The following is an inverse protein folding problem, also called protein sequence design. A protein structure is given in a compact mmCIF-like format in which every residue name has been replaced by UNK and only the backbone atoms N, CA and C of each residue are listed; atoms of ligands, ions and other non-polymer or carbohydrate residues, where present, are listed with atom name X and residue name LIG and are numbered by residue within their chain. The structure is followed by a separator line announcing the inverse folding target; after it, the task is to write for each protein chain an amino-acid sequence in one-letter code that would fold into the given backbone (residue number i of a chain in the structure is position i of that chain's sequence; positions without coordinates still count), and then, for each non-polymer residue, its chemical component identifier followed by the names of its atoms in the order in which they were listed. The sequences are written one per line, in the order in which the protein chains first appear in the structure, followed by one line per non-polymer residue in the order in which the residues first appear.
data_IF_909967274208
#
_entry.id   IF_909967274208
#
_cell.length_a   1.000
_cell.length_b   1.000
_cell.length_c   1.000
_cell.angle_alpha   90.00
_cell.angle_beta   90.00
_cell.angle_gamma   90.00
#
_symmetry.space_group_name_H-M   'P 1'
#
loop_
_entity.id
_entity.type
_entity.pdbx_description
1 polymer ?
#
# COMPACT_ATOMS: atom_id res chain seq x y z
N UNK A 1 -9.83 -8.36 -16.51
CA UNK A 1 -9.46 -7.28 -15.81
C UNK A 1 -10.39 -5.70 -15.65
N UNK A 2 -10.90 -5.12 -14.31
CA UNK A 2 -11.63 -4.17 -14.48
C UNK A 2 -10.79 -2.88 -14.95
N UNK A 3 -11.17 -1.77 -15.91
CA UNK A 3 -10.61 -0.82 -16.47
C UNK A 3 -9.30 -0.11 -15.35
N UNK A 4 -10.13 0.27 -13.92
CA UNK A 4 -9.82 1.16 -12.74
C UNK A 4 -8.63 0.78 -12.34
N UNK A 5 -8.47 -1.23 -12.25
CA UNK A 5 -7.95 -1.94 -11.51
C UNK A 5 -6.08 -1.86 -11.99
N UNK A 6 -6.53 -1.45 -13.35
CA UNK A 6 -5.40 -1.60 -14.49
C UNK A 6 -4.86 -0.01 -14.46
N UNK A 7 -6.28 0.87 -14.17
CA UNK A 7 -5.89 2.38 -14.06
C UNK A 7 -4.49 2.82 -12.59
N UNK A 8 -4.94 2.04 -11.70
CA UNK A 8 -4.44 2.35 -10.60
C UNK A 8 -2.74 1.99 -10.86
N UNK A 9 -2.81 0.47 -11.04
CA UNK A 9 -1.07 -0.53 -10.87
C UNK A 9 -0.85 0.74 -12.06
N UNK A 10 -1.20 0.79 -13.36
CA UNK A 10 -0.04 1.70 -14.04
C UNK A 10 0.53 3.17 -13.77
N UNK A 11 -0.70 3.68 -13.04
CA UNK A 11 -0.51 4.81 -12.74
C UNK A 11 0.47 4.57 -11.23
N UNK A 12 0.52 4.02 -10.47
CA UNK A 12 1.42 3.83 -9.22
C UNK A 12 3.09 3.07 -9.84
N UNK A 13 3.11 2.39 -10.83
CA UNK A 13 3.77 1.62 -11.66
C UNK A 13 4.95 3.23 -11.96
N UNK A 14 4.38 4.04 -13.04
CA UNK A 14 5.09 4.90 -13.18
C UNK A 14 5.31 6.12 -12.49
N UNK A 15 4.56 5.91 -11.01
CA UNK A 15 5.72 7.31 -10.04
C UNK A 15 6.38 6.39 -9.36
N UNK A 16 6.59 4.80 -9.31
CA UNK A 16 7.63 4.22 -8.04
C UNK A 16 8.67 4.07 -9.37
N UNK A 17 8.81 3.78 -10.47
CA UNK A 17 9.48 3.06 -10.99
C UNK A 17 11.00 3.86 -11.25
N UNK A 18 10.79 5.14 -11.04
CA UNK A 18 12.17 6.09 -10.82
C UNK A 18 12.82 5.89 -9.33
N UNK A 19 11.78 5.29 -8.60
CA UNK A 19 12.51 4.72 -7.21
C UNK A 19 13.01 3.41 -6.53
N UNK A 20 12.45 2.40 -7.38
CA UNK A 20 12.74 1.09 -7.31
C UNK A 20 12.32 0.17 -8.18
N UNK A 21 12.13 -1.37 -7.93
CA UNK A 21 11.90 -2.01 -8.91
C UNK A 21 9.88 -2.31 -8.40
N UNK A 22 9.28 -1.92 -9.76
CA UNK A 22 7.79 -2.57 -9.62
C UNK A 22 7.73 -3.87 -10.08
N UNK A 23 6.48 -4.66 -9.21
CA UNK A 23 6.04 -5.74 -10.38
C UNK A 23 4.65 -5.81 -10.02
N UNK A 24 4.07 -5.35 -11.35
CA UNK A 24 2.41 -5.30 -10.95
C UNK A 24 1.88 -6.74 -10.95
N UNK A 25 1.14 -6.75 -10.92
CA UNK A 25 0.40 -7.98 -10.35
C UNK A 25 1.18 -9.47 -10.41
N UNK A 26 1.96 -9.59 -9.43
CA UNK A 26 2.67 -10.21 -8.75
C UNK A 26 2.19 -11.22 -8.07
N UNK A 27 2.50 -12.49 -9.09
CA UNK A 27 1.79 -13.43 -8.40
C UNK A 27 2.05 -14.31 -6.90
N UNK A 28 1.89 -14.95 -6.43
CA UNK A 28 1.91 -15.78 -4.77
C UNK A 28 2.28 -16.65 -4.85
N UNK A 29 3.35 -16.91 -4.61
CA UNK A 29 3.54 -18.84 -4.79
C UNK A 29 2.76 -20.08 -4.27
N UNK A 30 2.01 -19.96 -3.05
CA UNK A 30 1.81 -20.84 -2.06
C UNK A 30 0.03 -20.10 -2.28
N UNK A 31 -0.19 -19.40 -3.20
CA UNK A 31 -2.04 -18.83 -3.55
C UNK A 31 -1.99 -18.61 -4.63
N UNK A 32 -3.35 -18.84 -5.51
CA UNK A 32 -3.97 -18.48 -6.47
C UNK A 32 -4.23 -17.25 -7.14
N UNK A 33 -3.58 -16.26 -6.30
CA UNK A 33 -3.90 -14.81 -5.57
C UNK A 33 -2.54 -13.92 -6.45
N UNK A 34 -2.80 -12.89 -6.93
CA UNK A 34 -1.85 -11.73 -7.34
C UNK A 34 -1.80 -10.41 -6.27
N UNK A 35 -0.52 -10.31 -6.14
CA UNK A 35 -0.34 -8.67 -5.26
C UNK A 35 -0.61 -7.71 -6.41
N UNK A 36 -0.91 -7.00 -6.77
CA UNK A 36 -2.00 -5.80 -7.42
C UNK A 36 -0.19 -4.81 -7.70
N UNK A 37 0.57 -4.17 -6.72
CA UNK A 37 1.25 -3.90 -6.79
C UNK A 37 2.59 -4.19 -5.80
N UNK A 38 3.83 -4.75 -6.15
CA UNK A 38 4.89 -5.12 -5.23
C UNK A 38 6.25 -3.98 -5.72
N UNK A 39 6.59 -3.42 -4.58
CA UNK A 39 7.37 -2.35 -4.91
C UNK A 39 8.38 -2.68 -3.98
N UNK A 40 9.79 -2.55 -4.66
CA UNK A 40 11.48 -2.64 -3.63
C UNK A 40 11.92 -1.40 -4.02
N UNK A 41 12.48 -0.39 -3.16
CA UNK A 41 12.67 0.40 -3.40
C UNK A 41 14.41 0.09 -3.50
N UNK A 42 15.22 1.12 -4.88
CA UNK A 42 16.64 1.24 -4.46
C UNK A 42 17.36 1.69 -3.25
N UNK A 43 18.71 1.14 -2.87
CA UNK A 43 19.08 1.70 -1.95
C UNK A 43 19.26 3.17 -1.15
N UNK A 44 19.45 3.36 -2.18
CA UNK A 44 19.03 5.50 -1.56
C UNK A 44 17.68 6.01 -2.47
N UNK A 45 16.41 5.56 -2.33
CA UNK A 45 15.53 6.63 -3.43
C UNK A 45 15.42 7.82 -2.93
N UNK A 46 14.92 8.79 -3.53
CA UNK A 46 14.93 9.91 -3.47
C UNK A 46 13.15 10.07 -3.41
N UNK A 47 12.54 10.23 -2.40
CA UNK A 47 10.82 10.16 -2.90
C UNK A 47 10.31 11.20 -2.97
N UNK A 48 10.74 12.42 -1.97
CA UNK A 48 10.60 13.44 -1.66
C UNK A 48 9.42 14.24 -2.55
N UNK A 49 9.28 14.53 -3.39
CA UNK A 49 8.50 14.80 -4.74
C UNK A 49 7.41 13.95 -4.27
N UNK A 50 7.47 13.02 -4.33
CA UNK A 50 5.88 11.91 -3.77
C UNK A 50 5.05 12.38 -2.74
N UNK A 51 5.15 13.17 -1.27
CA UNK A 51 5.16 12.98 -0.40
C UNK A 51 4.66 12.06 0.19
N UNK A 52 3.61 11.97 0.87
CA UNK A 52 3.09 10.91 1.47
C UNK A 52 2.62 9.87 0.83
N UNK A 53 2.78 9.54 -0.59
CA UNK A 53 3.53 8.58 -1.64
C UNK A 53 5.14 8.08 -1.06
N UNK A 54 5.78 8.92 -1.43
CA UNK A 54 7.00 8.75 -1.26
C UNK A 54 7.18 7.90 0.07
N UNK A 55 6.72 8.71 1.45
CA UNK A 55 6.91 7.91 2.54
C UNK A 55 6.21 6.81 2.81
N UNK A 56 5.59 6.18 1.86
CA UNK A 56 4.95 4.90 2.50
C UNK A 56 5.72 3.72 1.51
N UNK A 57 6.67 4.10 0.59
CA UNK A 57 7.89 3.19 -0.61
C UNK A 57 8.95 3.18 0.43
N UNK A 58 9.32 3.61 1.55
CA UNK A 58 10.78 4.22 2.14
C UNK A 58 11.05 2.39 2.05
N UNK A 59 10.68 1.18 1.93
CA UNK A 59 10.79 -0.47 2.15
C UNK A 59 9.94 -1.34 1.37
N UNK A 60 10.05 -2.26 0.73
CA UNK A 60 9.63 -3.27 0.58
C UNK A 60 7.86 -2.99 0.87
N UNK A 61 7.53 -2.86 -0.61
CA UNK A 61 5.77 -3.17 -0.47
C UNK A 61 5.13 -3.77 -0.97
N UNK A 62 3.86 -3.89 -0.45
CA UNK A 62 2.55 -4.33 -1.27
C UNK A 62 1.84 -3.17 -0.75
N UNK A 63 1.08 -3.15 -2.20
CA UNK A 63 0.02 -1.73 -2.55
C UNK A 63 -1.30 -2.80 -2.91
N UNK A 64 -2.53 -2.32 -2.66
CA UNK A 64 -3.76 -2.79 -3.11
C UNK A 64 -4.78 -1.74 -3.04
N UNK A 65 -4.87 -1.21 -4.33
CA UNK A 65 -5.28 0.29 -4.49
C UNK A 65 -7.20 -0.71 -5.23
N UNK A 66 -7.83 -0.21 -3.90
CA UNK A 66 -9.16 -0.39 -4.48
C UNK A 66 -9.94 0.59 -4.79
N UNK A 67 -10.73 0.30 -5.79
CA UNK A 67 -12.14 1.11 -6.58
C UNK A 67 -12.79 1.48 -5.49
N UNK A 68 -13.88 0.57 -4.99
CA UNK A 68 -15.19 0.67 -4.04
C UNK A 68 -14.10 0.40 -2.42
N UNK A 69 -15.02 0.70 -1.34
CA UNK A 69 -14.12 0.19 0.10
C UNK A 69 -14.26 -0.87 0.10
N UNK A 70 -12.80 -1.74 0.31
CA UNK A 70 -12.87 -3.05 0.42
C UNK A 70 -13.55 -3.65 1.87
N UNK A 71 -14.36 -4.68 1.75
CA UNK A 71 -15.05 -5.46 2.49
C UNK A 71 -14.04 -6.26 3.85
N UNK A 72 -14.84 -7.06 4.54
CA UNK A 72 -13.93 -7.76 5.94
C UNK A 72 -12.92 -8.87 4.85
N UNK A 73 -13.68 -9.50 3.77
CA UNK A 73 -13.53 -10.46 3.36
C UNK A 73 -11.85 -9.84 2.28
N UNK A 74 -11.95 -9.25 1.48
CA UNK A 74 -11.15 -8.48 1.18
C UNK A 74 -9.75 -8.15 1.22
N UNK A 75 -9.97 -7.67 2.57
CA UNK A 75 -8.60 -6.82 3.35
C UNK A 75 -7.97 -8.30 4.58
N UNK A 76 -8.87 -9.26 4.35
CA UNK A 76 -8.31 -10.58 5.04
C UNK A 76 -7.57 -11.11 3.66
N UNK A 77 -7.97 -11.22 2.64
CA UNK A 77 -7.01 -11.35 1.35
C UNK A 77 -6.14 -10.40 1.16
N UNK A 78 -5.89 -9.61 1.51
CA UNK A 78 -4.58 -8.81 1.30
C UNK A 78 -3.43 -8.98 2.61
N UNK A 79 -3.83 -9.51 3.45
CA UNK A 79 -3.24 -10.30 4.66
C UNK A 79 -2.85 -11.28 4.25
N UNK A 80 -3.52 -12.35 3.90
CA UNK A 80 -3.35 -13.15 2.84
C UNK A 80 -2.17 -13.36 2.25
N UNK A 81 -2.15 -12.30 1.46
CA UNK A 81 -1.08 -12.26 0.44
C UNK A 81 0.56 -11.87 1.34
N UNK A 82 0.07 -10.59 1.93
CA UNK A 82 1.33 -10.35 2.86
C UNK A 82 2.26 -11.54 3.33
N UNK A 83 1.48 -12.82 4.33
CA UNK A 83 1.88 -13.32 4.82
C UNK A 83 2.53 -14.64 4.35
N UNK A 84 1.47 -14.79 3.16
CA UNK A 84 2.58 -15.48 2.27
C UNK A 84 4.08 -15.31 1.66
N UNK A 85 3.87 -13.84 1.43
CA UNK A 85 5.75 -13.27 1.31
C UNK A 85 6.15 -13.77 2.20
N UNK A 86 5.66 -12.82 3.33
CA UNK A 86 6.52 -13.02 4.82
C UNK A 86 7.12 -14.66 5.08
N UNK A 87 6.57 -15.97 4.41
CA UNK A 87 6.59 -17.07 4.46
C UNK A 87 7.87 -17.56 3.63
N UNK A 88 7.65 -16.35 2.60
CA UNK A 88 8.14 -16.75 1.20
C UNK A 88 10.05 -16.46 1.55
N UNK A 89 9.96 -15.82 1.80
CA UNK A 89 11.13 -14.83 2.36
C UNK A 89 11.82 -15.10 3.56
N UNK A 90 11.21 -15.81 4.59
CA UNK A 90 11.91 -16.97 5.70
C UNK A 90 12.56 -17.74 5.42
N UNK A 91 11.64 -18.69 4.14
CA UNK A 91 12.06 -19.84 3.56
C UNK A 91 13.32 -19.77 2.76
N UNK A 92 13.75 -18.42 1.96
CA UNK A 92 14.49 -17.97 1.30
C UNK A 92 15.56 -17.94 2.25
N UNK A 93 15.59 -17.07 3.00
CA UNK A 93 16.75 -16.70 3.93
C UNK A 93 17.29 -18.07 4.55
N UNK A 94 16.52 -19.21 4.96
CA UNK A 94 17.01 -20.61 5.69
C UNK A 94 17.99 -21.40 4.52
N UNK A 95 17.54 -21.01 3.48
CA UNK A 95 17.95 -21.92 2.17
C UNK A 95 19.67 -21.28 1.72
N UNK A 96 19.50 -19.59 1.79
CA UNK A 96 20.40 -19.13 1.93
C UNK A 96 21.77 -19.30 3.43
N UNK A 97 21.04 -20.05 4.33
CA UNK A 97 22.11 -20.06 6.12
C UNK A 97 22.28 -18.38 5.97
N UNK A 98 21.25 -17.49 5.90
CA UNK A 98 21.14 -16.12 6.87
C UNK A 98 20.15 -16.14 7.64
N UNK A 99 20.64 -15.34 8.56
CA UNK A 99 19.59 -14.95 10.25
C UNK A 99 18.68 -14.21 9.58
N UNK A 100 17.14 -15.08 9.06
CA UNK A 100 15.76 -13.87 8.99
C UNK A 100 15.08 -13.20 10.23
N UNK A 101 16.42 -12.28 11.01
CA UNK A 101 15.74 -11.94 11.70
C UNK A 101 15.80 -9.71 11.21
N UNK A 102 14.88 -9.77 10.16
CA UNK A 102 14.95 -8.61 9.68
C UNK A 102 13.52 -8.09 9.50
N UNK A 103 13.48 -7.49 10.95
CA UNK A 103 11.84 -7.14 10.69
C UNK A 103 11.69 -5.71 10.56
N UNK A 104 12.53 -5.10 10.50
CA UNK A 104 12.78 -3.31 9.78
C UNK A 104 12.71 -3.55 9.01
N UNK A 105 13.23 -4.88 8.00
CA UNK A 105 13.23 -4.17 6.19
C UNK A 105 11.87 -5.34 5.27
N UNK A 106 11.47 -6.04 6.60
CA UNK A 106 10.21 -6.70 6.12
C UNK A 106 9.06 -6.04 5.47
N UNK A 107 8.41 -6.40 4.32
CA UNK A 107 7.42 -6.22 3.84
C UNK A 107 6.51 -5.50 4.07
N UNK A 108 5.91 -4.44 4.39
CA UNK A 108 4.45 -3.74 5.12
C UNK A 108 3.31 -3.60 3.51
N UNK A 109 2.05 -3.74 4.25
CA UNK A 109 0.75 -3.94 3.07
C UNK A 109 0.39 -2.34 3.27
N UNK A 110 0.05 -1.92 2.38
CA UNK A 110 -0.62 -0.72 2.21
C UNK A 110 -1.92 -0.70 1.60
N UNK A 111 -3.34 -1.13 2.12
CA UNK A 111 -4.35 -1.15 1.19
C UNK A 111 -5.00 0.39 1.31
N UNK A 112 -5.19 0.37 -0.06
CA UNK A 112 -5.51 1.84 -1.15
C UNK A 112 -6.93 2.15 -1.03
N UNK A 113 -7.89 2.71 -0.25
CA UNK A 113 -9.02 2.92 -0.15
C UNK A 113 -9.60 3.66 -0.79
N UNK A 114 -10.76 4.32 -1.12
CA UNK A 114 -11.37 5.52 -1.85
C UNK A 114 -12.24 5.89 -0.33
N UNK A 115 -12.57 5.38 0.72
CA UNK A 115 -12.61 5.16 1.90
C UNK A 115 -13.03 4.15 2.86
N UNK A 116 -13.25 4.42 4.22
CA UNK A 116 -12.93 3.20 5.30
C UNK A 116 -14.40 3.50 6.27
N UNK A 117 -14.84 2.50 6.01
CA UNK A 117 -15.76 2.46 7.40
C UNK A 117 -15.50 2.34 8.75
N UNK A 118 -15.85 3.26 9.38
CA UNK A 118 -15.25 3.01 11.37
C UNK A 118 -15.68 1.50 12.01
N UNK A 119 -16.72 1.46 11.56
CA UNK A 119 -16.67 -0.17 12.25
C UNK A 119 -15.98 -1.50 11.16
N UNK A 120 -15.72 -1.38 10.03
CA UNK A 120 -14.27 -1.63 9.19
C UNK A 120 -12.62 -1.88 9.85
N UNK A 121 -12.30 -0.57 10.42
CA UNK A 121 -11.58 0.00 10.67
C UNK A 121 -11.62 -0.71 12.40
N UNK A 122 -12.37 -0.38 13.02
CA UNK A 122 -12.39 -0.53 14.44
C UNK A 122 -12.04 -2.41 14.65
N UNK A 123 -12.88 -3.28 13.65
CA UNK A 123 -13.51 -4.58 13.55
C UNK A 123 -12.01 -5.04 13.09
N UNK A 124 -10.85 -4.44 12.67
CA UNK A 124 -9.14 -4.56 12.62
C UNK A 124 -8.15 -4.58 13.41
N UNK A 125 -9.06 -3.06 14.13
CA UNK A 125 -8.23 -2.67 15.46
C UNK A 125 -7.18 -1.81 14.61
N UNK A 126 -7.66 -0.92 14.17
CA UNK A 126 -6.80 -0.24 12.98
C UNK A 126 -7.28 0.84 13.91
N UNK A 127 -5.98 1.89 13.66
CA UNK A 127 -5.49 3.15 14.75
C UNK A 127 -5.27 4.18 13.52
N UNK A 128 -5.29 5.72 14.32
CA UNK A 128 -4.51 6.32 13.69
C UNK A 128 -3.40 6.68 14.70
N UNK A 129 -1.71 6.46 14.01
CA UNK A 129 -0.55 7.23 14.76
C UNK A 129 -0.35 8.61 14.92
N UNK A 130 -0.12 9.17 15.94
CA UNK A 130 0.55 10.52 15.99
C UNK A 130 1.24 11.54 14.56
N UNK A 131 2.58 10.68 14.28
CA UNK A 131 3.34 11.57 13.36
C UNK A 131 2.22 10.97 12.09
N UNK A 132 1.65 10.60 11.69
CA UNK A 132 0.66 10.22 10.40
C UNK A 132 -0.77 11.03 9.94
N UNK A 133 -0.77 11.50 8.88
CA UNK A 133 -2.23 12.54 8.87
C UNK A 133 -3.09 11.80 8.96
N UNK A 134 -4.38 12.61 9.06
CA UNK A 134 -6.20 11.95 8.60
C UNK A 134 -5.66 11.03 8.14
N UNK A 135 -6.99 9.97 7.84
CA UNK A 135 -6.70 8.65 6.94
C UNK A 135 -5.80 7.68 6.64
N UNK A 136 -4.69 7.74 8.00
CA UNK A 136 -3.81 6.48 7.61
C UNK A 136 -4.04 5.74 8.61
N UNK A 137 -4.71 4.62 8.87
CA UNK A 137 -4.82 3.84 10.02
C UNK A 137 -3.86 2.36 9.90
N UNK A 138 -3.52 2.42 11.08
CA UNK A 138 -2.42 1.41 10.99
C UNK A 138 -2.69 -0.08 11.66
N UNK A 139 -3.45 -1.16 11.42
CA UNK A 139 -3.36 -2.46 12.49
C UNK A 139 -1.75 -2.51 13.09
N UNK A 140 -1.83 -3.53 14.30
CA UNK A 140 -0.80 -3.84 15.28
C UNK A 140 0.20 -3.97 14.68
N UNK A 141 1.16 -3.50 15.28
CA UNK A 141 2.79 -3.38 14.63
C UNK A 141 2.96 -4.85 13.59
N UNK A 142 2.98 -6.39 14.59
CA UNK A 142 3.17 -7.68 13.85
C UNK A 142 2.53 -7.91 12.39
N UNK A 143 1.40 -6.91 12.10
CA UNK A 143 0.62 -7.12 11.05
C UNK A 143 1.14 -6.66 9.69
N UNK A 144 1.98 -5.59 10.36
CA UNK A 144 2.66 -4.84 9.27
C UNK A 144 1.63 -4.16 8.07
N UNK A 145 0.05 -3.79 8.24
CA UNK A 145 -0.57 -3.13 7.94
C UNK A 145 -1.16 -2.36 8.29
N UNK A 146 -1.38 -1.28 6.81
CA UNK A 146 -1.80 0.09 7.24
C UNK A 146 -3.50 0.02 5.99
N UNK A 147 -4.40 0.73 6.39
CA UNK A 147 -5.29 1.18 5.20
C UNK A 147 -5.16 2.60 5.04
N UNK A 148 -5.18 3.25 4.14
CA UNK A 148 -5.76 4.39 3.98
C UNK A 148 -6.78 4.88 3.12
N UNK A 149 -7.25 5.70 3.70
CA UNK A 149 -8.64 6.11 3.56
C UNK A 149 -8.90 7.49 2.94
N UNK A 150 -8.41 7.32 1.95
CA UNK A 150 -8.04 8.00 0.58
C UNK A 150 -9.40 10.05 0.75
N UNK A 151 -10.40 9.64 0.84
CA UNK A 151 -11.40 10.32 1.27
C UNK A 151 -11.27 11.53 2.60
N UNK A 152 -10.08 11.02 3.39
CA UNK A 152 -10.31 11.53 4.85
C UNK A 152 -8.63 12.33 4.69
N UNK A 153 -7.84 12.03 3.88
CA UNK A 153 -6.48 13.10 3.52
C UNK A 153 -6.56 14.35 3.54
N UNK A 154 -5.88 15.22 4.22
CA UNK A 154 -5.96 16.16 3.99
C UNK A 154 -5.51 17.07 2.85
N UNK A 155 -6.32 18.05 2.54
CA UNK A 155 -5.99 18.11 0.76
C UNK A 155 -4.76 19.58 0.90
N UNK A 156 -3.72 19.27 0.64
CA UNK A 156 -2.04 19.18 1.02
C UNK A 156 -1.63 18.69 -0.64
N UNK A 157 -0.79 19.59 -0.96
CA UNK A 157 0.94 19.04 -1.63
C UNK A 157 1.52 17.19 -1.57
N UNK A 158 1.14 17.03 -0.42
CA UNK A 158 1.90 15.94 0.25
C UNK A 158 0.34 14.83 -0.10
N UNK A 159 -0.33 15.21 0.04
CA UNK A 159 -1.62 13.38 -0.40
C UNK A 159 -1.58 13.65 -1.90
N UNK A 160 -1.42 14.57 -2.51
CA UNK A 160 -1.75 15.01 -3.60
C UNK A 160 -1.53 13.07 -4.71
N UNK A 161 -1.01 12.96 -4.21
CA UNK A 161 -0.49 11.68 -5.51
C UNK A 161 -1.46 10.42 -4.98
N UNK A 162 -1.48 10.47 -3.95
CA UNK A 162 -2.83 9.70 -3.34
C UNK A 162 -4.34 9.93 -3.38
N UNK A 163 -4.69 10.99 -3.42
CA UNK A 163 -5.84 11.81 -3.73
C UNK A 163 -6.44 11.51 -5.09
N UNK A 164 -5.32 11.28 -5.95
CA UNK A 164 -5.56 10.82 -7.56
C UNK A 164 -5.72 9.77 -7.41
N UNK A 165 -5.82 8.63 -6.81
CA UNK A 165 -6.56 7.40 -6.82
C UNK A 165 -7.60 7.52 -5.94
N UNK A 166 -7.93 8.66 -5.66
CA UNK A 166 -9.47 8.75 -5.01
C UNK A 166 -10.90 8.57 -5.89
N UNK A 167 -11.94 8.92 -5.43
CA UNK A 167 -13.11 8.89 -5.97
C UNK A 167 -13.88 10.88 -5.75
N UNK A 168 -14.83 10.77 -7.14
CA UNK A 168 -15.71 11.68 -7.19
C UNK A 168 -14.83 13.14 -6.47
N UNK A 169 -15.63 14.04 -5.42
CA UNK A 169 -14.69 15.33 -5.40
C UNK A 169 -13.31 15.27 -4.57
N UNK A 170 -13.04 13.82 -4.29
CA UNK A 170 -11.66 14.06 -3.71
C UNK A 170 -10.46 13.88 -4.96
N UNK A 171 -11.17 12.93 -5.89
CA UNK A 171 -10.38 12.48 -7.26
C UNK A 171 -10.24 14.05 -7.80
N UNK A 172 -11.47 14.93 -8.38
CA UNK A 172 -12.09 16.20 -8.89
C UNK A 172 -10.88 17.15 -8.36
N UNK A 173 -10.87 17.33 -7.09
CA UNK A 173 -10.45 17.82 -6.60
C UNK A 173 -8.79 18.17 -6.32
N UNK A 174 -8.36 16.63 -6.49
CA UNK A 174 -6.67 16.31 -6.92
C UNK A 174 -6.44 16.61 -8.63
N UNK A 175 -7.16 16.50 -8.97
CA UNK A 175 -6.91 16.85 -10.91
C UNK A 175 -7.06 18.48 -10.71
N UNK A 176 -8.07 19.51 -10.24
CA UNK A 176 -7.74 20.89 -9.93
C UNK A 176 -6.57 21.55 -9.79
N UNK A 177 -5.76 20.62 -8.93
CA UNK A 177 -4.41 21.02 -8.20
C UNK A 177 -3.52 20.66 -9.31
N UNK A 178 -3.35 20.29 -10.46
CA UNK A 178 -2.45 20.17 -11.03
C UNK A 178 -2.83 21.00 -12.19
N UNK A 179 -3.43 21.33 -12.36
CA UNK A 179 -3.96 22.61 -13.43
C UNK A 179 -3.36 23.52 -13.15
#
# INVERSE_FOLDING_TARGET
MKPHDQFAKNYLEQLLSPLGTVEISKEVSDETRQIDVFFSPNPEPNPDYLGLLGRIVLNTVLIEPYRNPPNRSEIRNCLAKLLAILAELQRQAKRENQSYNNEDNAPRLWILSPSARITVLEGFGAKLEPDWPEGVYFLTLLYRTAIIAINQLPVTAETLWLRLLGRGKTQNQAVRELL
#
